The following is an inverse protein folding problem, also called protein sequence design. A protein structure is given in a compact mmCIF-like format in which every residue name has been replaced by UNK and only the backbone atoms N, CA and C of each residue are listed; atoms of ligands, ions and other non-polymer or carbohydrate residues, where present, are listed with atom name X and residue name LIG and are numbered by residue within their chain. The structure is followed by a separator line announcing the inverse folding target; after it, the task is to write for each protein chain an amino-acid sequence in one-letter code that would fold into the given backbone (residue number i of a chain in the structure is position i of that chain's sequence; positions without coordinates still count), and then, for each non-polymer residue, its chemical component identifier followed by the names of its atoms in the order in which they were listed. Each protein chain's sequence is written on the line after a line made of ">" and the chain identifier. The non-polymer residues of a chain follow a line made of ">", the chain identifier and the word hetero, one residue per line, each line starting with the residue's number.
data_IF_755154893969
#
_entry.id   IF_755154893969
#
_cell.length_a   1.000
_cell.length_b   1.000
_cell.length_c   1.000
_cell.angle_alpha   90.00
_cell.angle_beta   90.00
_cell.angle_gamma   90.00
#
_symmetry.space_group_name_H-M   'P 1'
#
loop_
_entity.id
_entity.type
_entity.pdbx_description
1 polymer ?
#
# COMPACT_ATOMS: atom_id res chain seq x y z
N UNK A 1 -11.39 -7.07 10.97
CA UNK A 1 -12.72 -6.62 11.72
C UNK A 1 -11.51 -5.24 12.64
N UNK A 2 -10.55 -5.77 13.32
CA UNK A 2 -9.89 -4.52 14.22
C UNK A 2 -9.02 -3.92 13.01
N UNK A 3 -8.35 -4.29 12.32
CA UNK A 3 -7.49 -3.25 11.38
C UNK A 3 -8.32 -2.63 10.18
N UNK A 4 -9.58 -3.13 9.83
CA UNK A 4 -10.34 -2.83 9.71
C UNK A 4 -11.42 -1.12 10.30
N UNK A 5 -11.96 -2.02 11.19
CA UNK A 5 -11.75 -0.38 11.75
C UNK A 5 -10.78 0.37 12.39
N UNK A 6 -9.55 0.76 12.52
CA UNK A 6 -8.86 1.39 12.60
C UNK A 6 -8.25 2.17 11.17
N UNK A 7 -8.40 1.27 10.07
CA UNK A 7 -8.60 2.24 8.41
C UNK A 7 -9.14 2.63 8.27
N UNK A 8 -11.22 2.30 8.95
CA UNK A 8 -11.96 3.24 8.64
C UNK A 8 -11.90 4.38 9.55
N UNK A 9 -11.40 4.29 10.41
CA UNK A 9 -11.20 5.52 11.24
C UNK A 9 -10.33 6.40 10.91
N UNK A 10 -9.22 5.89 10.36
CA UNK A 10 -8.31 7.43 9.60
C UNK A 10 -8.48 7.89 8.19
N UNK A 11 -9.53 6.79 7.49
CA UNK A 11 -10.47 7.51 6.31
C UNK A 11 -11.49 8.45 6.60
N UNK A 12 -12.38 8.57 7.71
CA UNK A 12 -13.18 9.13 8.33
C UNK A 12 -12.35 10.30 8.94
N UNK A 13 -11.66 10.68 9.41
CA UNK A 13 -10.68 11.23 9.94
C UNK A 13 -10.11 12.48 8.62
N UNK A 14 -9.72 11.65 7.54
CA UNK A 14 -9.29 12.10 6.49
C UNK A 14 -10.25 13.41 6.24
N UNK A 15 -11.77 12.65 5.87
CA UNK A 15 -12.58 13.28 5.20
C UNK A 15 -13.19 14.19 6.24
N UNK A 16 -13.34 14.20 7.69
CA UNK A 16 -13.84 15.01 8.75
C UNK A 16 -12.81 16.63 8.42
N UNK A 17 -11.60 15.90 8.36
CA UNK A 17 -10.34 17.43 8.14
C UNK A 17 -9.89 18.06 7.08
N UNK A 18 -10.30 17.31 6.26
CA UNK A 18 -9.83 17.79 4.39
C UNK A 18 -11.25 17.97 3.58
N UNK A 19 -12.11 17.08 3.47
CA UNK A 19 -13.10 17.01 2.54
C UNK A 19 -14.06 17.74 3.19
N UNK A 20 -15.30 17.20 4.01
CA UNK A 20 -15.64 18.33 4.89
C UNK A 20 -15.67 19.66 5.92
N UNK A 21 -14.38 20.07 5.97
CA UNK A 21 -13.96 21.06 6.58
C UNK A 21 -14.82 21.67 6.42
N UNK A 22 -14.94 23.40 6.47
CA UNK A 22 -15.89 24.44 5.96
C UNK A 22 -14.33 24.95 5.62
N UNK A 23 -13.38 25.07 6.31
CA UNK A 23 -12.27 25.60 6.08
C UNK A 23 -11.82 25.61 4.61
N UNK A 24 -12.30 24.29 4.34
CA UNK A 24 -11.67 23.70 3.07
C UNK A 24 -11.71 25.27 1.67
N UNK A 25 -13.10 25.68 1.35
CA UNK A 25 -13.27 27.11 0.48
C UNK A 25 -12.04 27.69 0.52
N UNK A 26 -11.33 27.93 1.66
CA UNK A 26 -10.32 29.35 1.48
C UNK A 26 -8.65 28.57 1.67
N UNK A 27 -8.56 26.62 1.06
CA UNK A 27 -7.38 26.54 0.56
C UNK A 27 -7.42 26.91 -0.87
N UNK A 28 -5.76 26.48 -1.18
CA UNK A 28 -5.83 26.41 -2.50
C UNK A 28 -6.19 25.29 -3.18
N UNK A 29 -7.10 25.48 -4.82
CA UNK A 29 -7.11 24.00 -5.48
C UNK A 29 -5.62 24.11 -6.55
N UNK A 30 -5.28 22.16 -6.74
CA UNK A 30 -4.05 22.15 -7.27
C UNK A 30 -4.23 20.69 -7.56
N UNK A 31 -3.45 20.03 -7.59
CA UNK A 31 -2.90 18.85 -8.21
C UNK A 31 -2.11 17.90 -7.59
N UNK A 32 -2.16 16.22 -7.54
CA UNK A 32 -1.76 15.90 -7.07
C UNK A 32 0.36 15.45 -7.48
N UNK A 33 0.33 16.33 -8.47
CA UNK A 33 1.28 16.50 -9.05
C UNK A 33 2.14 17.47 -8.37
N UNK A 34 1.76 18.47 -7.38
CA UNK A 34 2.20 19.01 -6.37
C UNK A 34 2.82 18.50 -5.20
N UNK A 35 1.98 17.81 -4.87
CA UNK A 35 2.52 16.47 -3.69
C UNK A 35 3.21 15.48 -4.10
N UNK A 36 3.83 15.46 -5.45
CA UNK A 36 4.86 13.93 -5.59
C UNK A 36 6.31 14.54 -5.71
N UNK A 37 7.25 14.09 -5.34
CA UNK A 37 8.48 14.10 -5.59
C UNK A 37 8.54 13.29 -6.93
N UNK A 38 8.79 12.23 -7.00
CA UNK A 38 8.75 11.22 -8.02
C UNK A 38 8.05 10.11 -8.24
N UNK A 39 8.37 9.50 -9.37
CA UNK A 39 7.59 8.30 -9.43
C UNK A 39 8.71 6.91 -9.93
N UNK A 40 8.04 5.84 -9.82
CA UNK A 40 8.88 4.37 -10.13
C UNK A 40 8.22 3.98 -10.50
N UNK A 41 8.68 3.33 -11.83
CA UNK A 41 7.80 2.22 -12.63
C UNK A 41 8.51 1.02 -12.18
N UNK A 42 7.01 0.38 -11.99
CA UNK A 42 7.93 -1.74 -12.03
C UNK A 42 8.60 -1.91 -12.54
N UNK A 43 9.34 -3.19 -11.81
CA UNK A 43 10.33 -4.64 -12.54
C UNK A 43 9.91 -5.97 -12.12
N UNK A 44 9.24 -6.19 -12.71
CA UNK A 44 9.25 -7.78 -12.87
C UNK A 44 10.16 -8.89 -12.64
N UNK A 45 11.42 -8.76 -13.34
CA UNK A 45 12.69 -9.61 -13.27
C UNK A 45 12.54 -10.69 -13.55
N UNK A 46 13.28 -11.46 -13.49
CA UNK A 46 13.45 -12.81 -13.91
C UNK A 46 13.04 -13.82 -12.42
N UNK A 47 12.75 -14.73 -12.25
CA UNK A 47 12.56 -16.16 -11.61
C UNK A 47 13.55 -16.90 -10.70
N UNK A 48 14.86 -16.66 -11.24
CA UNK A 48 16.31 -17.19 -10.62
C UNK A 48 17.43 -16.37 -11.20
N UNK A 49 18.24 -15.93 -10.82
CA UNK A 49 19.65 -15.29 -11.17
C UNK A 49 19.42 -15.77 -12.73
N UNK A 50 20.19 -15.03 -13.63
CA UNK A 50 19.97 -15.16 -15.06
C UNK A 50 20.82 -14.17 -15.52
N UNK A 51 22.05 -14.39 -15.89
CA UNK A 51 22.79 -12.79 -16.89
C UNK A 51 23.08 -12.04 -15.41
N UNK A 52 23.11 -10.58 -15.77
CA UNK A 52 23.35 -9.40 -15.03
C UNK A 52 22.01 -9.19 -13.98
N UNK A 53 20.83 -10.28 -14.07
CA UNK A 53 19.88 -10.26 -12.90
C UNK A 53 20.39 -10.92 -12.01
N UNK A 54 20.73 -10.15 -10.73
CA UNK A 54 21.72 -11.06 -9.51
C UNK A 54 20.99 -10.85 -8.53
N UNK A 55 20.42 -9.52 -8.38
CA UNK A 55 19.83 -8.81 -7.38
C UNK A 55 18.25 -9.79 -6.68
N UNK A 56 18.27 -10.41 -5.53
CA UNK A 56 17.07 -10.44 -5.26
C UNK A 56 16.41 -9.93 -4.61
N UNK A 57 15.12 -9.62 -5.34
CA UNK A 57 13.67 -8.47 -4.65
C UNK A 57 12.84 -9.32 -4.11
N UNK A 58 12.06 -8.72 -3.16
CA UNK A 58 10.83 -9.29 -3.43
C UNK A 58 9.95 -8.25 -4.32
N UNK A 59 8.54 -8.84 -5.20
CA UNK A 59 7.88 -7.82 -5.68
C UNK A 59 6.15 -8.15 -5.88
N UNK A 60 5.91 -6.94 -5.24
CA UNK A 60 4.47 -6.59 -5.15
C UNK A 60 3.84 -6.00 -6.29
N UNK A 61 2.91 -6.83 -5.97
CA UNK A 61 1.59 -6.64 -7.13
C UNK A 61 0.46 -6.15 -6.94
N UNK A 62 -0.69 -5.68 -8.14
CA UNK A 62 -2.38 -5.30 -7.60
C UNK A 62 -2.71 -6.38 -6.62
N UNK A 63 -1.99 -7.87 -6.90
CA UNK A 63 -2.95 -9.14 -6.12
C UNK A 63 -2.85 -8.88 -4.24
N UNK A 64 -1.40 -8.38 -4.42
CA UNK A 64 -0.71 -8.10 -2.75
C UNK A 64 -1.38 -6.84 -1.92
N UNK A 65 -1.86 -6.16 -2.84
CA UNK A 65 -2.46 -5.00 -2.27
C UNK A 65 -3.54 -5.01 -1.19
N UNK A 66 -4.36 -5.66 -1.24
CA UNK A 66 -5.14 -5.51 -0.29
C UNK A 66 -5.02 -6.58 1.02
N UNK A 67 -4.11 -7.33 1.02
CA UNK A 67 -2.96 -7.83 2.07
C UNK A 67 -2.62 -7.67 2.86
N UNK A 68 -1.49 -6.73 2.20
CA UNK A 68 -1.05 -5.11 2.60
C UNK A 68 -1.64 -4.08 3.30
N UNK A 69 -2.32 -3.83 2.92
CA UNK A 69 -3.52 -2.59 3.34
C UNK A 69 -4.18 -3.09 4.93
N UNK A 70 -4.09 -4.31 5.08
CA UNK A 70 -4.89 -5.09 6.00
C UNK A 70 -3.30 -5.49 7.22
N UNK A 71 -2.52 -4.97 7.26
CA UNK A 71 -1.26 -4.94 7.74
C UNK A 71 -0.29 -6.37 7.58
N UNK A 72 -1.01 -7.59 6.81
CA UNK A 72 -0.13 -8.92 6.45
C UNK A 72 0.62 -8.66 5.45
N UNK A 73 1.74 -9.16 5.39
CA UNK A 73 2.99 -9.52 4.64
C UNK A 73 2.15 -9.54 3.23
N UNK A 74 1.46 -10.36 3.18
CA UNK A 74 1.23 -10.83 1.36
C UNK A 74 2.00 -11.82 0.87
N UNK A 75 1.72 -12.21 -0.06
CA UNK A 75 2.39 -13.35 -0.69
C UNK A 75 3.33 -12.75 -1.95
N UNK A 76 3.96 -12.10 -1.88
CA UNK A 76 5.15 -11.45 -2.94
C UNK A 76 6.04 -12.32 -3.58
N UNK A 77 5.99 -12.84 -4.71
CA UNK A 77 7.56 -13.54 -5.17
C UNK A 77 8.32 -13.16 -5.28
N UNK A 78 9.65 -14.17 -5.18
CA UNK A 78 10.78 -13.54 -5.18
C UNK A 78 11.24 -13.51 -6.60
N UNK A 79 12.15 -12.20 -6.96
CA UNK A 79 12.15 -12.11 -8.59
C UNK A 79 13.84 -11.70 -8.47
N UNK A 80 14.52 -11.63 -9.30
CA UNK A 80 16.02 -11.04 -9.38
C UNK A 80 16.08 -10.25 -10.50
N UNK A 81 16.50 -9.00 -10.59
CA UNK A 81 16.77 -7.56 -11.51
C UNK A 81 17.75 -7.09 -11.62
N UNK A 82 18.09 -6.24 -11.93
CA UNK A 82 19.41 -5.78 -12.75
C UNK A 82 19.96 -4.65 -11.26
N UNK A 83 21.05 -5.00 -10.66
CA UNK A 83 21.98 -3.77 -10.41
C UNK A 83 20.87 -2.41 -9.97
N UNK A 84 21.40 -2.13 -10.98
CA UNK A 84 21.01 -0.67 -11.64
C UNK A 84 19.40 -0.58 -11.36
N UNK A 85 18.62 -1.20 -11.61
CA UNK A 85 16.87 -1.31 -11.69
C UNK A 85 16.65 -1.29 -9.86
N UNK A 86 17.35 -1.78 -9.04
CA UNK A 86 17.29 -2.02 -7.86
C UNK A 86 17.17 -0.62 -6.90
N UNK A 87 18.92 -0.08 -7.12
CA UNK A 87 18.80 1.22 -6.98
C UNK A 87 18.24 2.42 -7.74
N UNK A 88 17.29 2.11 -8.50
CA UNK A 88 16.46 3.20 -9.29
C UNK A 88 14.79 3.08 -8.76
N UNK A 89 14.57 1.51 -8.08
CA UNK A 89 13.12 1.12 -8.29
C UNK A 89 12.99 0.39 -7.05
N UNK A 90 13.59 0.82 -6.02
CA UNK A 90 13.37 0.02 -4.32
C UNK A 90 12.21 1.11 -3.78
N UNK A 91 11.45 -0.04 -3.26
CA UNK A 91 10.82 1.02 -2.58
C UNK A 91 11.40 1.20 -0.97
N UNK A 92 10.76 2.21 -0.24
CA UNK A 92 11.28 3.01 0.82
C UNK A 92 9.93 3.41 1.59
N UNK A 93 10.30 3.40 3.18
CA UNK A 93 8.82 4.19 3.63
C UNK A 93 8.63 5.22 3.16
N UNK A 94 7.37 4.90 3.25
CA UNK A 94 6.35 6.53 2.66
C UNK A 94 5.76 6.38 1.31
N UNK A 95 6.59 5.19 0.68
CA UNK A 95 6.01 5.58 -0.84
C UNK A 95 4.80 4.44 -0.80
N UNK A 96 4.30 5.01 -1.83
CA UNK A 96 2.87 4.67 -2.07
C UNK A 96 2.23 3.88 -3.58
N UNK A 97 2.36 2.04 -3.92
CA UNK A 97 2.29 1.63 -4.28
C UNK A 97 0.64 1.44 -5.08
N UNK A 98 0.62 2.04 -6.64
CA UNK A 98 -0.32 1.69 -7.43
C UNK A 98 -0.89 0.59 -8.20
N UNK A 99 -2.25 0.20 -8.19
CA UNK A 99 -1.80 -0.58 -9.17
C UNK A 99 -2.56 0.31 -10.95
N UNK A 100 -1.23 -0.24 -11.87
CA UNK A 100 -2.28 1.04 -12.73
C UNK A 100 -2.59 -0.04 -14.11
N UNK A 101 -2.51 -1.24 -14.36
CA UNK A 101 -2.88 -2.35 -14.79
C UNK A 101 -3.52 -3.30 -14.55
N UNK A 102 -4.62 -3.75 -14.85
CA UNK A 102 -5.71 -4.32 -13.92
C UNK A 102 -7.25 -4.33 -13.88
N UNK A 103 -8.03 -3.97 -12.93
CA UNK A 103 -9.08 -3.99 -12.94
C UNK A 103 -10.46 -5.03 -13.56
N UNK A 104 -11.25 -4.54 -13.40
CA UNK A 104 -12.46 -5.27 -13.93
C UNK A 104 -13.52 -4.43 -13.80
N UNK A 105 -15.03 -4.74 -14.73
CA UNK A 105 -16.16 -3.85 -14.95
C UNK A 105 -16.76 -3.49 -13.62
N UNK A 106 -16.74 -3.83 -12.41
CA UNK A 106 -16.47 -3.83 -11.33
C UNK A 106 -15.83 -2.79 -10.20
N UNK A 107 -14.43 -2.92 -10.64
CA UNK A 107 -13.39 -2.64 -10.05
C UNK A 107 -12.49 -1.96 -10.79
N UNK A 108 -12.25 -0.65 -10.46
CA UNK A 108 -11.01 0.40 -11.22
C UNK A 108 -9.84 0.14 -11.17
N UNK A 109 -8.77 0.21 -11.82
CA UNK A 109 -7.34 0.33 -11.61
C UNK A 109 -7.76 1.99 -10.68
N UNK A 110 -6.01 1.84 -9.88
CA UNK A 110 -5.87 2.72 -8.83
C UNK A 110 -5.57 2.31 -7.56
N UNK A 111 -6.28 1.29 -6.92
CA UNK A 111 -5.63 0.09 -5.94
C UNK A 111 -4.32 0.75 -5.38
N UNK A 112 -4.09 0.70 -3.95
CA UNK A 112 -3.07 1.60 -3.66
C UNK A 112 -3.09 1.10 -2.05
N UNK A 113 -1.49 1.05 -1.72
CA UNK A 113 -1.30 0.74 -0.59
C UNK A 113 0.42 1.48 -0.16
N UNK A 114 0.37 1.91 1.34
CA UNK A 114 1.39 2.63 1.77
C UNK A 114 2.00 1.85 1.99
N UNK A 115 3.64 1.96 1.41
CA UNK A 115 5.12 1.30 2.16
C UNK A 115 5.48 1.35 3.47
N UNK A 116 5.27 0.80 4.51
CA UNK A 116 5.73 1.03 5.99
C UNK A 116 7.25 0.43 5.75
N UNK A 117 7.91 0.66 7.04
CA UNK A 117 8.92 0.38 7.73
C UNK A 117 8.83 -0.89 7.99
N UNK A 118 7.76 -1.09 9.20
CA UNK A 118 7.21 -2.14 9.36
C UNK A 118 6.77 -3.71 8.24
N UNK A 119 6.60 -3.47 7.43
CA UNK A 119 6.49 -3.66 5.99
C UNK A 119 7.46 -4.53 5.48
N UNK A 120 8.75 -3.40 5.01
CA UNK A 120 9.65 -3.82 4.80
C UNK A 120 10.73 -4.87 5.44
N UNK A 121 10.76 -4.44 6.98
CA UNK A 121 11.47 -5.67 8.14
C UNK A 121 10.91 -7.01 7.90
N UNK A 122 10.15 -7.27 7.26
CA UNK A 122 9.60 -8.70 7.44
C UNK A 122 9.93 -9.17 6.46
N UNK A 123 10.56 -8.97 5.45
CA UNK A 123 11.43 -9.56 4.66
C UNK A 123 12.51 -9.13 4.54
N UNK A 124 13.86 -10.38 4.04
CA UNK A 124 15.23 -10.28 4.28
C UNK A 124 15.97 -9.52 2.89
N UNK A 125 14.99 -9.20 2.19
CA UNK A 125 15.75 -8.26 1.00
C UNK A 125 14.38 -6.95 0.39
N UNK A 126 15.35 -6.47 -0.64
CA UNK A 126 14.36 -5.21 -1.25
C UNK A 126 13.66 -5.63 -1.38
N UNK A 127 12.12 -4.48 -1.88
CA UNK A 127 11.36 -4.24 -2.36
C UNK A 127 11.54 -3.75 -3.51
N UNK A 128 10.82 -3.99 -4.65
CA UNK A 128 9.91 -3.26 -5.95
C UNK A 128 8.51 -3.72 -6.12
N UNK A 129 8.10 -2.68 -6.79
CA UNK A 129 6.74 -3.59 -7.40
C UNK A 129 6.53 -4.06 -8.96
N UNK A 130 5.53 -4.42 -9.38
CA UNK A 130 5.82 -5.26 -11.15
C UNK A 130 5.56 -3.50 -11.95
N UNK A 131 5.82 -3.83 -12.76
CA UNK A 131 5.27 -2.89 -14.19
C UNK A 131 3.56 -2.91 -14.28
N UNK A 132 3.03 -4.08 -13.49
CA UNK A 132 1.24 -3.68 -13.50
C UNK A 132 0.97 -2.63 -12.55
N UNK A 133 2.15 -1.82 -11.49
CA UNK A 133 2.24 -0.88 -10.45
C UNK A 133 3.33 0.36 -10.77
N UNK A 134 2.67 1.05 -10.31
CA UNK A 134 3.94 2.32 -10.08
C UNK A 134 3.77 2.27 -8.56
N UNK A 135 4.87 2.92 -8.05
CA UNK A 135 5.41 3.89 -7.14
C UNK A 135 5.20 5.20 -7.11
N UNK A 136 4.42 5.68 -6.18
CA UNK A 136 4.84 7.47 -6.04
C UNK A 136 5.74 7.49 -4.73
N UNK A 137 6.40 8.28 -5.01
CA UNK A 137 7.34 8.70 -4.11
C UNK A 137 6.47 10.66 -3.34
N UNK A 138 6.02 10.54 -2.39
CA UNK A 138 5.14 12.05 -1.71
C UNK A 138 6.40 12.90 -1.43
N UNK A 139 6.22 13.74 -1.41
CA UNK A 139 6.94 14.78 -0.96
C UNK A 139 7.11 15.00 0.80
N UNK A 140 8.22 15.15 1.29
CA UNK A 140 8.32 14.48 2.67
C UNK A 140 6.73 15.79 3.48
N UNK A 141 6.64 14.58 4.87
CA UNK A 141 5.48 15.07 5.37
C UNK A 141 3.94 14.64 4.28
N UNK A 142 4.17 14.67 3.61
CA UNK A 142 2.66 14.04 2.72
C UNK A 142 2.43 13.12 2.67
N UNK A 143 2.78 11.55 3.07
CA UNK A 143 2.84 10.29 2.57
C UNK A 143 1.34 9.88 2.83
N UNK A 144 1.13 10.30 4.60
CA UNK A 144 -0.16 9.27 4.81
C UNK A 144 -1.57 10.21 3.99
N UNK A 145 -1.09 11.83 3.69
CA UNK A 145 -2.11 12.52 3.11
C UNK A 145 -2.54 12.60 1.91
N UNK A 146 -1.70 12.25 1.08
CA UNK A 146 -1.52 11.57 -0.50
C UNK A 146 -1.91 10.18 -0.25
N UNK A 147 -1.93 9.35 0.78
CA UNK A 147 -2.53 7.97 0.47
C UNK A 147 -3.93 8.36 0.80
N UNK A 148 -3.95 8.74 1.52
CA UNK A 148 -5.78 8.83 2.35
C UNK A 148 -6.63 9.03 1.41
N UNK A 149 -5.87 10.44 0.68
CA UNK A 149 -6.93 11.26 -0.53
C UNK A 149 -7.02 10.07 -1.85
N UNK A 150 -5.80 9.95 -2.12
CA UNK A 150 -6.26 8.77 -3.04
C UNK A 150 -6.56 7.42 -2.99
N UNK A 151 -7.48 6.90 -1.86
CA UNK A 151 -7.79 6.35 -1.62
C UNK A 151 -9.56 6.59 -1.50
N UNK A 152 -9.98 8.04 -0.63
CA UNK A 152 -10.75 8.78 -1.16
C UNK A 152 -11.33 8.79 -2.61
N UNK A 153 -10.81 9.44 -3.27
CA UNK A 153 -10.97 9.83 -4.81
C UNK A 153 -11.03 7.96 -5.39
N UNK A 154 -10.56 6.71 -5.24
CA UNK A 154 -10.61 5.35 -5.28
C UNK A 154 -12.18 4.78 -4.88
N UNK A 155 -12.80 5.58 -3.68
CA UNK A 155 -14.14 4.97 -2.99
C UNK A 155 -14.87 6.09 -4.03
N UNK A 156 -14.73 6.79 -4.65
CA UNK A 156 -15.51 7.65 -5.07
C UNK A 156 -15.73 7.31 -6.27
N UNK A 157 -15.14 6.05 -7.17
CA UNK A 157 -15.35 5.85 -8.36
C UNK A 157 -14.32 6.41 -9.58
N UNK A 158 -13.75 8.05 -9.39
CA UNK A 158 -12.80 8.69 -9.83
C UNK A 158 -12.00 7.85 -10.75
N UNK A 159 -11.26 7.31 -10.84
CA UNK A 159 -10.60 6.68 -11.82
C UNK A 159 -11.01 5.83 -12.64
N UNK A 160 -12.32 5.42 -12.50
CA UNK A 160 -13.07 4.83 -13.51
C UNK A 160 -12.51 5.81 -15.14
N UNK A 161 -12.51 7.24 -15.04
CA UNK A 161 -12.87 8.02 -15.91
C UNK A 161 -11.63 8.00 -16.80
N UNK A 162 -10.57 7.72 -15.93
CA UNK A 162 -9.13 7.80 -16.17
C UNK A 162 -8.61 6.24 -16.46
N UNK A 163 -9.18 5.46 -17.09
CA UNK A 163 -9.13 3.96 -17.84
C UNK A 163 -9.50 4.22 -19.39
N UNK A 164 -8.21 3.20 -19.57
CA UNK A 164 -8.20 3.10 -20.91
C UNK A 164 -8.38 1.60 -21.17
N UNK A 165 -9.02 1.05 -22.20
CA UNK A 165 -8.99 -0.24 -22.58
C UNK A 165 -10.39 -0.61 -22.32
N UNK A 166 -11.23 -1.28 -24.07
CA UNK A 166 -12.30 -1.45 -23.45
C UNK A 166 -12.71 -2.98 -23.85
N UNK A 167 -11.53 -4.26 -23.69
CA UNK A 167 -11.96 -5.61 -23.28
C UNK A 167 -10.46 -5.82 -22.88
N UNK A 168 -10.80 -6.38 -21.97
CA UNK A 168 -9.54 -7.13 -20.90
C UNK A 168 -8.78 -6.21 -20.05
N UNK A 169 -7.64 -6.08 -20.01
CA UNK A 169 -6.72 -5.47 -19.00
C UNK A 169 -7.09 -3.76 -19.17
N UNK A 170 -7.50 -3.28 -17.96
CA UNK A 170 -7.22 -2.05 -18.29
C UNK A 170 -6.58 -1.38 -17.58
N UNK A 171 -5.84 -0.21 -18.47
CA UNK A 171 -4.84 0.84 -17.93
C UNK A 171 -5.11 1.95 -17.62
N UNK A 172 -4.95 2.70 -16.11
CA UNK A 172 -4.76 3.90 -15.41
C UNK A 172 -3.95 5.09 -16.70
N UNK A 173 -4.45 6.09 -16.84
CA UNK A 173 -4.10 7.58 -17.10
C UNK A 173 -3.40 7.69 -16.72
N UNK A 174 -2.26 7.50 -15.46
CA UNK A 174 -1.77 7.72 -14.14
C UNK A 174 -1.28 8.73 -14.28
N UNK A 175 -0.60 9.32 -15.64
CA UNK A 175 -0.07 10.84 -15.52
C UNK A 175 -1.28 11.81 -15.41
N UNK A 176 -2.51 11.90 -16.85
CA UNK A 176 -3.10 12.29 -16.62
C UNK A 176 -4.03 12.41 -15.61
N UNK A 177 -4.29 11.36 -14.95
CA UNK A 177 -4.74 11.61 -13.38
C UNK A 177 -3.87 12.31 -12.50
N UNK A 178 -2.51 12.66 -12.34
CA UNK A 178 -1.84 13.33 -10.88
C UNK A 178 -1.80 14.74 -11.37
N UNK A 179 -1.95 15.12 -12.80
CA UNK A 179 -1.87 16.02 -13.71
C UNK A 179 -3.25 16.94 -13.67
N UNK A 180 -4.03 16.51 -13.79
CA UNK A 180 -5.21 16.64 -13.96
C UNK A 180 -6.54 16.89 -13.01
N UNK A 181 -6.54 15.83 -12.36
CA UNK A 181 -7.38 15.62 -11.00
C UNK A 181 -7.28 16.72 -10.13
N UNK A 182 -8.76 17.77 -9.60
CA UNK A 182 -8.58 18.92 -8.83
C UNK A 182 -8.65 18.14 -7.64
N UNK A 183 -7.66 18.78 -6.45
CA UNK A 183 -7.42 18.15 -5.35
C UNK A 183 -7.52 19.77 -4.74
N UNK A 184 -7.78 19.62 -2.83
CA UNK A 184 -7.53 20.80 -2.20
C UNK A 184 -6.40 20.57 -1.58
N UNK A 185 -5.53 21.83 -1.41
CA UNK A 185 -4.39 21.50 -1.23
C UNK A 185 -4.55 22.69 0.45
N UNK A 186 -4.36 21.90 1.41
CA UNK A 186 -4.99 22.56 3.44
C UNK A 186 -3.59 22.83 3.20
N UNK A 187 -3.18 23.53 4.31
CA UNK A 187 -2.17 24.40 4.82
C UNK A 187 -1.21 23.10 5.44
N UNK A 188 0.14 23.26 5.25
CA UNK A 188 1.33 22.10 5.58
C UNK A 188 0.94 21.73 6.76
N UNK A 189 0.82 22.68 7.96
CA UNK A 189 0.25 22.36 9.68
C UNK A 189 -0.11 21.32 9.88
N UNK A 190 -1.24 21.32 9.00
CA UNK A 190 -2.46 20.75 9.21
C UNK A 190 -2.77 18.73 8.35
N UNK A 191 -1.71 19.18 7.36
CA UNK A 191 -1.44 17.94 6.72
C UNK A 191 -0.32 17.02 7.81
N UNK A 192 0.73 17.61 8.07
CA UNK A 192 1.67 16.82 9.10
C UNK A 192 1.12 16.93 10.50
N UNK A 193 -0.25 17.80 10.87
CA UNK A 193 -1.02 16.99 12.08
C UNK A 193 -1.80 15.32 11.77
N UNK A 194 -2.17 15.52 10.73
CA UNK A 194 -3.13 13.92 10.53
C UNK A 194 -1.79 13.14 9.89
N UNK A 195 -0.57 13.64 9.43
CA UNK A 195 0.21 12.44 9.03
C UNK A 195 0.67 11.42 10.83
N UNK A 196 0.69 12.60 11.24
CA UNK A 196 1.27 11.97 12.79
C UNK A 196 0.35 11.60 13.45
N UNK A 197 -0.81 11.77 13.79
CA UNK A 197 -2.45 11.07 13.96
C UNK A 197 -2.27 9.62 13.22
N UNK A 198 -2.18 9.77 11.88
CA UNK A 198 -2.27 8.07 11.50
C UNK A 198 -1.20 7.46 11.43
N UNK A 199 -0.18 7.96 12.03
CA UNK A 199 1.18 7.44 12.17
C UNK A 199 0.96 5.95 12.69
N UNK A 200 -0.05 6.44 13.77
CA UNK A 200 0.14 5.58 15.07
C UNK A 200 -0.71 4.50 14.88
N UNK A 201 -1.96 4.87 13.68
CA UNK A 201 -3.07 3.88 13.51
C UNK A 201 -1.96 3.23 12.85
N UNK A 202 -1.57 3.61 11.45
CA UNK A 202 -0.54 2.38 10.78
C UNK A 202 0.31 1.92 11.62
N UNK A 203 0.78 1.91 12.47
CA UNK A 203 1.56 0.98 13.14
C UNK A 203 1.09 -0.18 14.23
N UNK A 204 -0.41 0.50 14.80
CA UNK A 204 -1.44 -0.35 15.02
C UNK A 204 -1.64 -1.53 14.27
N UNK A 205 -1.81 -1.02 12.92
CA UNK A 205 -2.19 -1.95 11.91
C UNK A 205 -1.61 -3.02 11.69
N UNK A 206 -0.15 -2.71 11.74
CA UNK A 206 1.15 -3.79 10.88
C UNK A 206 1.72 -4.28 12.47
N UNK A 207 1.76 -3.97 13.72
CA UNK A 207 1.96 -4.89 14.50
C UNK A 207 0.50 -6.03 14.49
N UNK A 208 -0.80 -5.86 14.91
CA UNK A 208 -1.69 -6.35 14.26
C UNK A 208 -1.47 -7.68 13.42
N UNK A 209 -1.03 -7.25 12.08
CA UNK A 209 -0.99 -7.94 11.16
C UNK A 209 0.35 -8.89 11.82
N UNK A 210 1.15 -8.54 12.12
CA UNK A 210 2.05 -9.50 12.39
C UNK A 210 2.06 -10.55 13.70
N UNK A 211 1.29 -9.81 14.89
CA UNK A 211 0.86 -10.53 15.96
C UNK A 211 -0.57 -12.25 15.40
N UNK A 212 -1.10 -11.27 14.42
CA UNK A 212 -1.82 -12.54 13.32
C UNK A 212 -1.28 -13.81 12.77
N UNK A 213 -0.33 -13.27 12.39
CA UNK A 213 0.74 -14.33 11.52
C UNK A 213 1.66 -15.00 12.59
N UNK A 214 1.81 -14.45 13.72
CA UNK A 214 2.48 -15.34 14.69
C UNK A 214 1.43 -15.94 15.14
N UNK A 215 0.46 -16.01 15.82
CA UNK A 215 -0.54 -16.92 16.32
C UNK A 215 -1.24 -17.75 15.33
N UNK A 216 -1.21 -17.48 13.55
CA UNK A 216 -1.62 -18.56 13.13
C UNK A 216 -0.13 -19.66 12.81
N UNK A 217 0.64 -18.98 12.66
CA UNK A 217 1.88 -19.88 13.07
C UNK A 217 2.20 -21.21 14.18
N UNK A 218 1.51 -20.11 15.34
CA UNK A 218 2.02 -20.85 16.62
C UNK A 218 0.40 -22.22 16.28
N UNK A 219 -0.71 -21.61 16.23
CA UNK A 219 -1.56 -22.73 15.99
C UNK A 219 -1.41 -23.95 15.22
N UNK A 220 -0.84 -23.57 13.75
CA UNK A 220 -0.65 -24.33 12.61
C UNK A 220 0.89 -25.39 13.02
N UNK A 221 1.39 -25.13 14.16
CA UNK A 221 2.38 -25.87 14.47
C UNK A 221 1.64 -26.88 15.91
N UNK A 222 0.75 -26.19 16.72
CA UNK A 222 0.76 -26.98 17.83
C UNK A 222 -0.95 -28.10 17.90
N UNK A 223 -1.45 -27.25 16.89
CA UNK A 223 -2.96 -28.24 16.48
C UNK A 223 -2.50 -29.46 15.62
N UNK A 224 -1.59 -29.68 15.50
CA UNK A 224 -1.41 -31.21 14.93
C UNK A 224 -0.65 -32.21 15.88
N UNK A 225 0.16 -31.47 16.81
CA UNK A 225 0.46 -32.35 17.91
C UNK A 225 -0.27 -32.61 19.23
N UNK A 226 -1.34 -31.89 19.49
CA UNK A 226 -2.95 -31.62 20.09
C UNK A 226 -3.55 -32.47 19.39
N UNK A 227 -4.14 -32.99 18.30
CA UNK A 227 -4.65 -33.87 17.83
C UNK A 227 -4.06 -35.58 17.63
N UNK A 228 -2.88 -35.62 17.90
CA UNK A 228 -1.90 -36.75 17.50
C UNK A 228 -1.97 -37.27 19.06
N UNK A 229 -2.14 -36.16 20.16
CA UNK A 229 -1.87 -36.65 21.91
C UNK A 229 -0.06 -36.35 21.83
N UNK A 230 0.36 -35.95 20.90
CA UNK A 230 2.19 -35.77 21.14
C UNK A 230 2.23 -34.60 22.40
N UNK A 231 0.94 -33.89 22.56
CA UNK A 231 1.09 -32.21 23.50
C UNK A 231 -0.63 -33.28 24.61
N UNK A 232 0.49 -32.83 25.87
CA UNK A 232 -0.78 -33.08 26.85
C UNK A 232 -0.79 -31.79 27.29
N UNK A 233 -2.23 -31.67 27.43
CA UNK A 233 -3.11 -30.34 27.87
C UNK A 233 -3.74 -30.64 29.26
N UNK A 234 -4.06 -32.19 29.91
CA UNK A 234 -5.02 -32.32 31.02
C UNK A 234 -4.37 -31.32 31.79
N UNK A 235 -3.04 -30.89 32.37
CA UNK A 235 -2.66 -30.39 33.44
C UNK A 235 -2.95 -28.64 33.59
N UNK A 236 -3.77 -27.91 32.32
CA UNK A 236 -3.90 -26.80 31.91
C UNK A 236 -5.57 -26.22 32.51
N UNK A 237 -5.33 -25.85 33.38
CA UNK A 237 -6.80 -25.28 33.79
C UNK A 237 -7.27 -24.33 33.13
N UNK A 238 -8.44 -24.71 32.15
CA UNK A 238 -8.89 -23.70 31.13
C UNK A 238 -10.10 -22.78 31.93
#
# INVERSE_FOLDING_TARGET
>A
MLNENLEQQAQALFKEWFIDNPENSEWSAGTFRELIQSTLNGDWGKEAPTGNNTEKVYCIRGADIPEVKAGNKGKMPTRYILPKNLVNKKLEAGDIVVEISGGSPTQSTGRCTAITQSLLDRYDSSMVCTNFCKAIKPKNGYSLFVYYYWQYLYEKGVFFSYENGTTGIKNLDFRGFIETEPIILPPFDKVQEFDNYCKSIFNQVFANGKQSEQLASLRDTLLPRLISGELDVSDFDL
#
